data_IF_473796514329
#
_entry.id   IF_473796514329
#
_cell.length_a   1.000
_cell.length_b   1.000
_cell.length_c   1.000
_cell.angle_alpha   90.00
_cell.angle_beta   90.00
_cell.angle_gamma   90.00
#
_symmetry.space_group_name_H-M   'P 1'
#
loop_
_entity.id
_entity.type
_entity.pdbx_description
1 polymer ?
#
# COMPACT_ATOMS: atom_id res chain seq x y z
N UNK A 1 9.96 -18.91 -0.05
CA UNK A 1 9.76 -18.12 -1.43
C UNK A 1 9.82 -16.44 -0.46
N UNK A 2 10.49 -15.38 -0.75
CA UNK A 2 10.80 -14.04 -0.18
C UNK A 2 9.52 -13.36 -0.25
N UNK A 3 8.62 -13.44 0.37
CA UNK A 3 7.50 -13.00 0.70
C UNK A 3 7.85 -11.58 1.69
N UNK A 4 8.66 -11.24 2.45
CA UNK A 4 8.87 -10.53 3.28
C UNK A 4 9.30 -9.52 2.50
N UNK A 5 9.93 -9.52 1.17
CA UNK A 5 10.08 -8.16 0.30
C UNK A 5 9.39 -7.64 -0.70
N UNK A 6 8.09 -7.80 -0.24
CA UNK A 6 6.97 -7.67 -1.27
C UNK A 6 6.40 -6.39 -0.56
N UNK A 7 6.03 -6.49 0.50
CA UNK A 7 5.72 -5.33 1.39
C UNK A 7 6.59 -4.71 1.97
N UNK A 8 6.98 -2.94 1.11
CA UNK A 8 7.86 -2.44 1.61
C UNK A 8 7.95 -1.70 2.43
N UNK A 9 7.03 -0.43 2.91
CA UNK A 9 7.11 0.47 3.84
C UNK A 9 5.19 0.52 3.55
N UNK A 10 4.63 0.97 4.66
CA UNK A 10 3.15 2.17 5.12
C UNK A 10 3.71 3.35 4.42
N UNK A 11 2.44 3.58 3.31
CA UNK A 11 2.28 5.28 2.76
C UNK A 11 1.53 6.21 3.77
N UNK A 12 1.85 6.95 4.25
CA UNK A 12 1.74 7.97 5.00
C UNK A 12 1.17 9.02 4.53
N UNK A 13 -0.14 9.39 4.01
CA UNK A 13 -0.28 10.70 3.38
C UNK A 13 -2.30 11.19 3.66
N UNK A 14 -2.61 12.17 4.11
CA UNK A 14 -3.72 12.73 4.55
C UNK A 14 -4.80 11.58 3.83
N UNK A 15 -5.17 11.35 2.21
CA UNK A 15 -5.80 10.61 1.84
C UNK A 15 -5.64 8.93 2.12
N UNK A 16 -4.47 8.57 2.61
CA UNK A 16 -4.60 7.61 2.99
C UNK A 16 -4.76 7.13 4.69
N UNK A 17 -4.68 8.67 5.50
CA UNK A 17 -5.51 8.18 6.77
C UNK A 17 -6.88 8.37 6.60
N UNK A 18 -7.68 9.35 5.82
CA UNK A 18 -9.08 9.10 5.47
C UNK A 18 -8.97 8.20 5.10
N UNK A 19 -9.13 7.03 4.85
CA UNK A 19 -9.40 5.86 4.30
C UNK A 19 -9.24 4.91 5.51
N UNK A 20 -8.49 5.26 6.51
CA UNK A 20 -8.22 4.09 7.54
C UNK A 20 -9.74 4.26 8.70
N UNK A 21 -10.40 5.53 8.61
CA UNK A 21 -11.62 5.99 9.01
C UNK A 21 -12.72 5.24 7.90
N UNK A 22 -13.37 4.60 8.13
CA UNK A 22 -14.33 3.86 7.20
C UNK A 22 -15.38 4.94 7.13
N UNK A 23 -16.08 5.46 6.24
CA UNK A 23 -17.20 6.41 5.92
C UNK A 23 -18.45 6.08 7.02
N UNK A 24 -18.78 7.11 6.96
CA UNK A 24 -20.16 6.04 7.89
C UNK A 24 -21.17 6.18 6.81
N UNK A 25 -21.89 4.40 6.86
CA UNK A 25 -22.65 4.12 6.29
C UNK A 25 -22.17 3.27 4.81
N UNK A 26 -20.70 3.30 4.98
CA UNK A 26 -20.21 2.25 3.46
C UNK A 26 -19.69 0.78 4.39
N UNK A 27 -20.37 0.07 3.01
CA UNK A 27 -20.22 -1.46 3.53
C UNK A 27 -18.71 -1.66 3.82
N UNK A 28 -17.60 -0.71 3.52
CA UNK A 28 -15.95 -0.82 2.98
C UNK A 28 -15.43 -0.70 4.28
N UNK A 29 -14.55 -1.92 4.62
CA UNK A 29 -13.98 -1.56 5.63
C UNK A 29 -12.72 -0.87 5.85
N UNK A 30 -12.08 -0.89 6.91
CA UNK A 30 -10.51 0.72 6.64
C UNK A 30 -9.90 0.28 5.53
N UNK A 31 -9.33 0.75 4.86
CA UNK A 31 -8.34 0.46 3.96
C UNK A 31 -6.86 1.30 4.07
N UNK A 32 -5.18 0.31 4.03
CA UNK A 32 -4.64 0.76 4.68
C UNK A 32 -3.19 0.93 2.67
N UNK A 33 -2.53 1.45 3.11
CA UNK A 33 -1.89 1.95 1.67
C UNK A 33 -0.66 1.47 1.83
N UNK A 34 0.21 0.77 0.75
CA UNK A 34 1.65 0.27 1.34
C UNK A 34 2.37 0.40 -0.13
N UNK A 35 3.82 0.79 0.16
CA UNK A 35 4.39 0.35 -0.78
C UNK A 35 5.15 -0.91 -0.92
N UNK A 36 4.85 -1.55 -2.18
CA UNK A 36 5.10 -2.90 -2.49
C UNK A 36 6.16 -2.79 -3.22
N UNK A 37 6.85 -3.92 -3.37
CA UNK A 37 7.71 -4.09 -4.72
C UNK A 37 7.13 -3.89 -6.32
N UNK A 38 8.23 -3.39 -7.04
CA UNK A 38 7.97 -3.52 -8.64
C UNK A 38 7.31 -4.58 -9.39
N UNK A 39 7.75 -6.23 -8.94
CA UNK A 39 6.94 -6.93 -9.32
C UNK A 39 6.60 -7.61 -8.31
N UNK A 40 5.70 -7.21 -7.34
CA UNK A 40 4.34 -7.93 -6.74
C UNK A 40 3.15 -8.01 -7.64
N UNK A 41 2.85 -8.85 -7.23
CA UNK A 41 1.03 -9.15 -8.13
C UNK A 41 -0.06 -8.75 -6.75
N UNK A 42 -1.24 -9.14 -7.39
CA UNK A 42 -2.40 -8.83 -6.01
C UNK A 42 -2.32 -9.80 -4.72
N UNK A 43 -2.19 -11.11 -5.80
CA UNK A 43 -2.10 -12.40 -4.66
C UNK A 43 -0.98 -12.57 -3.84
N UNK A 44 0.45 -11.99 -4.78
CA UNK A 44 1.59 -12.26 -3.47
C UNK A 44 1.71 -11.16 -2.40
N UNK A 45 0.35 -9.79 -2.67
CA UNK A 45 0.86 -8.66 -1.69
C UNK A 45 -0.20 -8.98 -0.86
N UNK A 46 -1.70 -9.76 -1.10
CA UNK A 46 -2.09 -10.73 0.06
C UNK A 46 -1.57 -11.82 1.19
N UNK A 47 -1.06 -12.48 0.41
CA UNK A 47 -0.02 -12.87 1.45
C UNK A 47 0.93 -12.87 2.36
N UNK A 48 1.54 -11.95 1.52
CA UNK A 48 2.79 -11.03 2.06
C UNK A 48 1.92 -10.22 3.16
N UNK A 49 0.91 -9.79 3.09
CA UNK A 49 0.36 -8.31 4.16
C UNK A 49 -0.50 -9.91 5.23
N UNK A 50 -0.98 -11.33 5.09
CA UNK A 50 -1.50 -12.16 6.11
C UNK A 50 -0.65 -12.61 6.81
N UNK A 51 0.46 -12.97 5.95
CA UNK A 51 1.94 -13.31 6.86
C UNK A 51 2.16 -11.89 7.80
N UNK A 52 2.19 -11.19 7.55
CA UNK A 52 3.11 -9.94 8.31
C UNK A 52 1.77 -9.14 9.04
N UNK A 53 0.65 -9.19 9.46
CA UNK A 53 -0.59 -8.95 10.00
C UNK A 53 -1.28 -9.82 10.76
N UNK A 54 -1.30 -11.39 10.11
CA UNK A 54 -1.71 -12.32 10.62
C UNK A 54 -3.26 -11.96 10.41
N UNK A 55 -4.04 -10.85 9.05
CA UNK A 55 -5.31 -10.59 9.43
C UNK A 55 -5.50 -10.43 7.82
N UNK A 56 -6.94 -11.08 7.21
CA UNK A 56 -7.05 -11.78 5.94
C UNK A 56 -7.72 -10.32 4.76
N UNK A 57 -6.91 -10.02 3.90
CA UNK A 57 -7.67 -8.55 3.25
C UNK A 57 -8.65 -8.90 3.01
N UNK A 58 -9.48 -8.20 2.22
CA UNK A 58 -11.16 -8.59 1.66
C UNK A 58 -10.70 -7.99 0.30
N UNK A 59 -9.48 -7.20 -0.13
CA UNK A 59 -9.89 -6.26 -1.56
C UNK A 59 -8.23 -5.78 -1.42
N UNK A 60 -7.36 -5.96 -2.66
CA UNK A 60 -6.46 -5.55 -2.48
C UNK A 60 -6.36 -4.81 -4.24
N UNK A 61 -6.35 -3.60 -4.44
CA UNK A 61 -6.04 -2.46 -5.42
C UNK A 61 -4.62 -1.96 -5.27
N UNK A 62 -3.80 -1.63 -6.71
CA UNK A 62 -2.93 -1.79 -6.84
C UNK A 62 -2.73 -0.63 -7.82
N UNK A 63 -1.53 0.38 -7.90
CA UNK A 63 -1.29 1.31 -8.45
C UNK A 63 0.34 1.55 -8.49
N UNK A 64 0.71 1.79 -10.01
CA UNK A 64 1.81 2.15 -10.32
C UNK A 64 2.03 3.17 -10.81
N UNK A 65 3.28 4.36 -9.89
CA UNK A 65 3.16 5.29 -10.07
C UNK A 65 4.85 5.33 -10.86
N UNK A 66 4.81 6.19 -12.15
CA UNK A 66 6.15 6.21 -12.64
C UNK A 66 6.90 7.01 -12.01
N UNK A 67 8.04 7.00 -12.78
CA UNK A 67 9.60 7.69 -12.00
C UNK A 67 8.92 8.73 -12.82
N UNK A 68 9.57 9.99 -11.45
CA UNK A 68 9.12 11.77 -12.37
C UNK A 68 10.34 11.88 -12.49
N UNK A 69 11.02 13.16 -13.55
CA UNK A 69 12.14 13.59 -13.86
C UNK A 69 11.98 14.81 -12.94
N UNK A 70 13.47 14.90 -12.84
CA UNK A 70 13.59 15.80 -11.61
C UNK A 70 15.38 16.67 -12.14
N UNK A 71 15.08 17.87 -11.54
CA UNK A 71 16.69 18.48 -11.84
C UNK A 71 16.57 19.08 -10.97
N UNK A 72 17.68 18.95 -10.45
CA UNK A 72 18.95 19.47 -9.40
C UNK A 72 20.01 20.19 -9.77
N UNK A 73 20.21 21.54 -9.76
CA UNK A 73 21.67 22.12 -9.49
C UNK A 73 22.40 22.02 -11.21
N UNK A 74 21.29 22.20 -12.40
CA UNK A 74 21.85 21.89 -13.61
C UNK A 74 21.95 20.33 -14.18
N UNK A 75 21.62 19.39 -13.10
CA UNK A 75 22.15 18.14 -13.66
C UNK A 75 20.33 17.71 -13.95
N UNK A 76 19.83 17.01 -14.77
CA UNK A 76 19.03 16.03 -14.89
C UNK A 76 18.55 14.51 -14.32
N UNK A 77 18.30 14.58 -13.46
CA UNK A 77 17.36 12.97 -12.90
C UNK A 77 16.65 12.79 -12.61
N UNK A 78 16.16 11.65 -12.12
CA UNK A 78 14.69 11.07 -11.78
C UNK A 78 14.40 10.87 -10.47
N UNK A 79 13.16 10.53 -10.14
CA UNK A 79 12.37 10.02 -8.76
C UNK A 79 12.23 8.61 -9.11
N UNK A 80 12.73 7.32 -8.24
CA UNK A 80 12.37 6.15 -8.27
C UNK A 80 11.03 6.05 -8.46
N UNK A 81 10.36 4.82 -9.30
CA UNK A 81 9.17 4.85 -9.50
C UNK A 81 8.97 4.10 -8.19
N UNK A 82 7.40 3.94 -7.98
CA UNK A 82 6.93 3.54 -6.46
C UNK A 82 5.75 2.36 -7.08
N UNK A 83 5.86 1.53 -6.86
CA UNK A 83 4.19 0.97 -6.88
C UNK A 83 3.47 0.74 -5.52
N UNK A 84 2.01 1.02 -5.57
CA UNK A 84 1.67 1.27 -4.11
C UNK A 84 0.10 0.20 -4.28
N UNK A 85 -0.17 -0.30 -3.01
CA UNK A 85 -1.25 -1.36 -2.67
C UNK A 85 -1.86 -0.64 -1.58
N UNK A 86 -3.47 -0.57 -1.89
CA UNK A 86 -4.86 0.02 -0.96
C UNK A 86 -5.16 -1.75 -0.58
N UNK A 87 -4.79 -1.83 0.46
CA UNK A 87 -5.28 -3.10 1.59
C UNK A 87 -6.58 -2.90 2.14
N UNK A 88 -7.98 -3.46 1.45
CA UNK A 88 -8.93 -3.21 2.56
C UNK A 88 -9.50 -4.87 3.16
N UNK A 89 -9.70 -4.16 4.25
CA UNK A 89 -10.22 -4.91 5.52
C UNK A 89 -11.73 -5.48 5.74
N UNK A 90 -11.48 -6.11 6.40
CA UNK A 90 -13.36 -6.18 7.36
C UNK A 90 -13.55 -5.16 7.93
N UNK A 91 -14.96 -4.82 8.18
CA UNK A 91 -14.90 -3.49 8.88
C UNK A 91 -15.09 -3.77 10.36
N UNK A 92 -14.19 -3.07 11.38
CA UNK A 92 -13.70 -3.39 12.75
C UNK A 92 -11.90 -4.10 12.85
N UNK A 93 -11.50 -4.28 11.59
CA UNK A 93 -10.49 -4.66 11.75
C UNK A 93 -9.14 -3.59 11.70
N UNK A 94 -8.15 -3.43 12.30
CA UNK A 94 -7.44 -2.06 12.23
C UNK A 94 -5.80 -3.13 12.71
N UNK A 95 -5.35 -2.38 11.77
CA UNK A 95 -3.63 -2.91 11.83
C UNK A 95 -3.39 -1.72 13.07
N UNK A 96 -1.96 -1.56 13.85
CA UNK A 96 -1.03 -0.65 14.42
C UNK A 96 -0.10 -0.67 13.33
N UNK A 97 0.45 0.78 12.72
CA UNK A 97 1.15 1.23 11.79
C UNK A 97 1.99 1.65 13.19
N UNK A 98 3.28 1.08 12.85
CA UNK A 98 4.88 0.72 13.59
C UNK A 98 5.46 1.33 12.53
#
# INVERSE_FOLDING_TARGET
MKNELILRAPRITEKATYLTVPAKGSKAGPAYTFEVAKMATKPMVAQAFEVKYKLKPQKVTMVNLPAKATFRRGVKGSTAAVKKAMVFLKAGEKIEIV
#
